data_IF_584471012711
#
_entry.id   IF_584471012711
#
_cell.length_a   1.000
_cell.length_b   1.000
_cell.length_c   1.000
_cell.angle_alpha   90.00
_cell.angle_beta   90.00
_cell.angle_gamma   90.00
#
_symmetry.space_group_name_H-M   'P 1'
#
loop_
_entity.id
_entity.type
_entity.pdbx_description
1 polymer ?
#
# COMPACT_ATOMS: atom_id res chain seq x y z
N UNK A 1 -33.08 9.09 7.15
CA UNK A 1 -32.09 10.12 7.61
C UNK A 1 -30.80 8.48 7.45
N UNK A 2 -30.50 8.62 6.27
CA UNK A 2 -29.34 7.08 6.34
C UNK A 2 -27.99 8.07 7.04
N UNK A 3 -27.84 7.69 7.80
CA UNK A 3 -26.28 7.56 8.65
C UNK A 3 -25.58 7.44 7.60
N UNK A 4 -24.74 8.56 6.84
CA UNK A 4 -23.48 7.78 6.21
C UNK A 4 -22.72 7.61 7.24
N UNK A 5 -22.27 6.45 6.84
CA UNK A 5 -21.36 6.08 7.68
C UNK A 5 -19.91 6.29 7.34
N UNK A 6 -19.34 7.26 8.00
CA UNK A 6 -17.87 7.46 7.91
C UNK A 6 -16.89 6.68 7.70
N UNK A 7 -15.99 5.88 7.35
CA UNK A 7 -15.21 4.84 6.92
C UNK A 7 -14.27 5.47 8.33
N UNK A 8 -14.38 4.15 9.60
CA UNK A 8 -13.50 4.39 10.35
C UNK A 8 -12.13 3.95 10.21
N UNK A 9 -11.22 5.30 10.01
CA UNK A 9 -9.65 4.38 9.87
C UNK A 9 -9.22 4.53 11.28
N UNK A 10 -8.07 3.83 11.59
CA UNK A 10 -7.22 4.58 12.64
C UNK A 10 -6.55 5.12 12.53
N UNK A 11 -5.66 5.73 13.76
CA UNK A 11 -4.41 6.79 13.81
C UNK A 11 -5.24 7.66 14.84
N UNK A 12 -5.06 8.98 15.03
CA UNK A 12 -5.09 9.90 15.69
C UNK A 12 -7.02 10.62 14.75
N UNK A 13 -7.26 10.74 15.98
CA UNK A 13 -8.95 11.34 15.93
C UNK A 13 -9.52 12.89 16.45
N UNK A 14 -10.31 13.56 16.79
CA UNK A 14 -10.52 14.89 17.09
C UNK A 14 -9.87 14.90 18.32
N UNK A 15 -9.63 13.84 19.35
CA UNK A 15 -8.80 13.48 20.81
C UNK A 15 -7.58 13.83 20.61
N UNK A 16 -6.73 13.68 19.31
CA UNK A 16 -5.69 13.74 19.82
C UNK A 16 -4.88 12.36 19.11
N UNK A 17 -3.95 12.03 19.36
CA UNK A 17 -2.91 10.94 19.19
C UNK A 17 -3.47 9.70 20.77
N UNK A 18 -3.77 8.51 20.37
CA UNK A 18 -4.02 7.84 21.07
C UNK A 18 -2.63 7.43 22.53
N UNK A 19 -2.75 7.22 23.83
CA UNK A 19 -1.61 6.51 24.41
C UNK A 19 -1.05 4.74 23.83
N UNK A 20 -2.02 4.29 23.65
CA UNK A 20 -2.09 3.39 22.80
C UNK A 20 -2.19 2.87 21.58
N UNK A 21 -2.14 3.14 20.71
CA UNK A 21 -2.34 2.86 19.35
C UNK A 21 -2.35 1.52 18.34
N UNK A 22 -3.48 1.18 18.75
CA UNK A 22 -3.69 -0.63 18.14
C UNK A 22 -4.38 -0.86 16.58
N UNK A 23 -4.21 0.51 15.91
CA UNK A 23 -4.78 0.79 14.96
C UNK A 23 -4.28 1.25 13.61
N UNK A 24 -2.60 1.98 13.96
CA UNK A 24 -1.54 1.96 13.01
C UNK A 24 -0.59 0.72 12.80
N UNK A 25 -0.75 0.34 11.93
CA UNK A 25 0.76 -0.67 11.94
C UNK A 25 1.52 -0.24 11.14
N UNK A 26 2.61 0.93 11.72
CA UNK A 26 3.82 1.31 11.28
C UNK A 26 5.00 1.00 11.66
N UNK A 27 5.92 1.44 10.71
CA UNK A 27 7.72 1.13 11.92
C UNK A 27 7.31 1.06 13.03
N UNK A 28 7.58 0.33 14.14
CA UNK A 28 7.33 0.81 15.81
C UNK A 28 8.98 1.52 16.17
N UNK A 29 9.87 0.71 15.41
CA UNK A 29 11.35 1.75 15.62
C UNK A 29 11.25 2.72 15.59
N UNK A 30 9.86 3.82 15.33
CA UNK A 30 10.04 4.90 15.40
C UNK A 30 10.06 5.63 13.69
N UNK A 31 10.16 6.90 13.06
CA UNK A 31 10.60 7.03 11.75
C UNK A 31 12.12 7.02 11.99
N UNK A 32 12.23 6.60 10.33
CA UNK A 32 13.44 6.30 10.19
C UNK A 32 14.18 7.87 9.80
N UNK A 33 15.32 8.04 10.17
CA UNK A 33 15.90 9.04 10.96
C UNK A 33 16.70 10.06 9.25
N UNK A 34 16.82 9.06 8.63
CA UNK A 34 17.54 9.33 7.51
C UNK A 34 16.47 10.04 6.19
N UNK A 35 15.56 9.45 6.35
CA UNK A 35 14.30 9.34 5.32
C UNK A 35 13.31 11.29 6.06
N UNK A 36 13.25 10.91 7.75
CA UNK A 36 12.92 12.49 8.21
C UNK A 36 13.89 13.34 8.09
N UNK A 37 15.03 13.49 7.95
CA UNK A 37 15.89 14.34 7.62
C UNK A 37 15.88 14.70 6.19
N UNK A 38 15.46 14.23 5.20
CA UNK A 38 15.43 14.73 3.71
C UNK A 38 13.92 15.14 3.58
N UNK A 39 13.20 14.51 4.22
CA UNK A 39 11.59 15.20 4.33
C UNK A 39 11.64 16.62 4.66
N UNK A 40 12.19 16.83 6.31
CA UNK A 40 12.47 18.00 6.56
C UNK A 40 13.58 19.41 5.89
N UNK A 41 14.01 19.05 5.10
CA UNK A 41 15.10 19.46 4.20
C UNK A 41 14.29 19.65 2.89
N UNK A 42 13.20 19.15 2.80
CA UNK A 42 12.31 19.20 1.42
C UNK A 42 12.14 20.97 0.93
N UNK A 43 12.22 21.03 -0.10
CA UNK A 43 12.33 22.61 -0.57
C UNK A 43 10.76 22.69 -0.65
N UNK A 44 9.67 23.15 -0.16
CA UNK A 44 8.16 23.17 -0.36
C UNK A 44 7.90 24.70 -0.97
N UNK A 45 8.71 25.51 -1.36
CA UNK A 45 8.34 26.60 -1.86
C UNK A 45 8.11 26.70 -3.46
N UNK A 46 8.59 25.08 -4.24
CA UNK A 46 8.19 25.10 -5.56
C UNK A 46 7.60 23.95 -5.97
N UNK A 47 6.95 23.68 -6.95
CA UNK A 47 6.50 22.71 -7.25
C UNK A 47 7.11 21.65 -7.67
N UNK A 48 7.10 20.25 -7.28
CA UNK A 48 8.56 19.38 -8.13
C UNK A 48 8.30 19.86 -9.60
N UNK A 49 9.27 18.61 -10.39
CA UNK A 49 9.00 18.64 -11.87
C UNK A 49 7.84 17.98 -11.95
N UNK A 50 7.05 18.51 -13.10
CA UNK A 50 5.40 18.13 -13.30
C UNK A 50 5.40 16.61 -14.02
N UNK A 51 6.74 16.47 -14.42
CA UNK A 51 6.87 15.07 -14.91
C UNK A 51 7.77 13.99 -13.84
N UNK A 52 7.69 14.33 -12.56
CA UNK A 52 8.50 13.37 -11.24
C UNK A 52 9.60 12.43 -12.20
N UNK A 53 10.58 12.83 -13.14
CA UNK A 53 11.45 12.20 -13.73
C UNK A 53 12.52 11.33 -13.12
N UNK A 54 13.23 12.39 -12.57
CA UNK A 54 14.09 11.37 -11.96
C UNK A 54 13.77 10.65 -10.78
N UNK A 55 12.37 10.87 -10.00
CA UNK A 55 11.89 9.87 -8.70
C UNK A 55 11.33 8.87 -9.74
N UNK A 56 11.22 8.82 -10.87
CA UNK A 56 10.40 7.66 -11.78
C UNK A 56 11.04 6.98 -12.10
N UNK A 57 12.72 7.64 -12.25
CA UNK A 57 13.65 6.62 -12.59
C UNK A 57 14.53 6.01 -11.61
N UNK A 58 14.70 6.63 -10.04
CA UNK A 58 14.74 6.06 -8.94
C UNK A 58 13.40 4.79 -8.57
N UNK A 59 12.52 5.25 -8.42
CA UNK A 59 11.43 4.37 -8.54
C UNK A 59 11.75 2.64 -9.28
N UNK A 60 11.94 2.92 -10.48
CA UNK A 60 12.10 2.12 -11.42
C UNK A 60 13.18 1.36 -11.41
N UNK A 61 14.60 1.75 -11.12
CA UNK A 61 15.69 1.15 -10.93
C UNK A 61 15.65 0.35 -9.74
N UNK A 62 14.97 0.63 -8.48
CA UNK A 62 14.97 -0.24 -7.31
C UNK A 62 14.04 -1.61 -7.55
N UNK A 63 13.29 -1.11 -8.39
CA UNK A 63 12.70 -2.14 -8.90
C UNK A 63 12.59 -2.95 -10.09
N UNK A 64 13.59 -2.74 -10.88
CA UNK A 64 14.43 -3.10 -11.40
C UNK A 64 13.36 -3.58 -12.84
N UNK A 65 12.37 -2.80 -13.02
CA UNK A 65 11.11 -1.92 -13.99
C UNK A 65 11.67 -0.72 -15.02
N UNK A 66 11.00 -0.88 -16.02
CA UNK A 66 11.10 0.68 -16.74
C UNK A 66 10.07 1.60 -16.19
N UNK A 67 10.44 2.68 -16.59
CA UNK A 67 9.98 3.93 -15.33
C UNK A 67 8.70 4.16 -15.74
N UNK A 68 8.34 3.62 -17.51
CA UNK A 68 6.61 4.29 -17.63
C UNK A 68 6.10 3.22 -16.82
N UNK A 69 6.34 2.05 -16.30
CA UNK A 69 5.70 1.15 -15.45
C UNK A 69 5.52 2.00 -14.00
N UNK A 70 6.07 3.14 -13.79
CA UNK A 70 6.05 4.15 -12.69
C UNK A 70 4.60 4.43 -12.78
N UNK A 71 3.77 4.48 -12.13
CA UNK A 71 2.66 5.85 -11.65
C UNK A 71 2.14 6.04 -10.28
N UNK A 72 2.56 7.07 -10.19
CA UNK A 72 2.43 7.95 -8.87
C UNK A 72 1.43 8.50 -8.49
N UNK A 73 1.09 8.16 -6.89
CA UNK A 73 -0.34 8.97 -6.13
C UNK A 73 0.32 9.65 -5.19
N UNK A 74 -0.95 10.23 -4.87
CA UNK A 74 -0.70 10.93 -3.49
C UNK A 74 -0.99 10.37 -2.19
N UNK A 75 -1.86 9.08 -2.12
CA UNK A 75 -1.83 7.91 -1.21
C UNK A 75 -2.15 6.95 -2.03
N UNK A 76 -2.18 5.75 -1.54
CA UNK A 76 -2.77 4.07 -1.75
C UNK A 76 -4.40 5.00 -1.76
N UNK A 77 -4.94 5.40 -1.09
CA UNK A 77 -6.27 6.03 -0.73
C UNK A 77 -6.77 6.59 -2.47
N UNK A 78 -5.64 7.67 -2.51
CA UNK A 78 -6.08 8.25 -3.94
C UNK A 78 -6.05 7.16 -4.86
N UNK A 79 -4.97 6.73 -5.24
CA UNK A 79 -4.69 5.41 -6.47
C UNK A 79 -6.25 4.20 -5.71
N UNK A 80 -6.46 4.06 -4.82
CA UNK A 80 -7.37 3.41 -4.99
C UNK A 80 -8.53 3.48 -5.17
N UNK A 81 -9.21 4.90 -5.69
CA UNK A 81 -10.38 5.86 -5.86
C UNK A 81 -9.85 6.12 -7.31
N UNK A 82 -8.90 6.40 -7.95
CA UNK A 82 -8.65 7.06 -9.10
C UNK A 82 -8.39 5.80 -10.17
N UNK A 83 -7.85 4.70 -9.41
CA UNK A 83 -8.31 2.84 -10.17
C UNK A 83 -9.55 2.73 -10.37
N UNK A 84 -10.32 2.61 -9.10
CA UNK A 84 -11.42 1.85 -9.30
C UNK A 84 -12.25 3.12 -10.21
N UNK A 85 -11.78 3.98 -10.62
CA UNK A 85 -12.66 5.70 -11.46
C UNK A 85 -12.42 4.84 -13.01
N UNK A 86 -11.33 5.12 -12.93
CA UNK A 86 -10.76 3.85 -14.35
C UNK A 86 -11.15 3.12 -15.05
N UNK A 87 -11.36 1.92 -13.72
CA UNK A 87 -12.39 0.71 -14.61
C UNK A 87 -13.46 0.64 -14.43
N UNK A 88 -14.06 1.63 -14.08
CA UNK A 88 -15.84 1.98 -13.87
C UNK A 88 -16.06 2.86 -15.56
N UNK A 89 -15.11 3.36 -16.07
CA UNK A 89 -15.16 4.32 -17.02
C UNK A 89 -14.91 3.74 -18.26
N UNK A 90 -14.22 2.46 -18.06
CA UNK A 90 -14.28 1.07 -18.90
C UNK A 90 -14.93 -0.02 -19.34
N UNK A 91 -15.86 0.45 -18.26
CA UNK A 91 -17.22 -0.47 -18.37
C UNK A 91 -17.03 -1.30 -17.48
N UNK A 92 -16.07 -1.10 -16.16
CA UNK A 92 -16.04 -2.32 -14.87
C UNK A 92 -17.08 -2.27 -14.52
N UNK A 93 -17.69 -3.16 -13.51
CA UNK A 93 -19.10 -2.75 -12.75
C UNK A 93 -19.10 -4.11 -11.95
N UNK A 94 -17.93 -4.59 -11.63
CA UNK A 94 -18.10 -5.94 -10.37
C UNK A 94 -16.83 -5.68 -9.98
N UNK A 95 -16.66 -5.68 -8.46
CA UNK A 95 -15.45 -6.05 -7.65
C UNK A 95 -15.74 -7.42 -6.86
N UNK A 96 -13.69 -8.05 -6.93
CA UNK A 96 -14.05 -8.78 -6.05
C UNK A 96 -13.15 -8.43 -4.76
N UNK A 97 -13.24 -8.56 -3.60
CA UNK A 97 -12.39 -8.22 -2.42
C UNK A 97 -12.40 -9.31 -1.55
N UNK A 98 -11.21 -9.65 -0.82
CA UNK A 98 -10.89 -9.68 0.25
C UNK A 98 -12.33 -9.97 1.06
N UNK A 99 -12.48 -10.91 2.47
CA UNK A 99 -13.39 -11.22 3.13
C UNK A 99 -12.92 -10.09 4.34
N UNK A 100 -11.98 -10.07 4.50
CA UNK A 100 -11.54 -8.81 5.34
C UNK A 100 -9.85 -8.28 4.49
N UNK A 101 -10.54 -6.38 4.38
CA UNK A 101 -9.81 -6.03 3.46
C UNK A 101 -10.01 -4.52 3.92
N UNK A 102 -8.95 -3.85 3.49
CA UNK A 102 -8.65 -2.58 3.75
C UNK A 102 -9.98 -1.61 3.44
N UNK A 103 -10.17 -0.90 3.95
CA UNK A 103 -11.89 0.11 3.75
C UNK A 103 -12.14 0.73 2.32
N UNK A 104 -11.01 1.28 1.88
CA UNK A 104 -11.17 1.87 0.90
C UNK A 104 -11.04 1.51 -0.65
N UNK A 105 -10.88 -0.27 -0.26
CA UNK A 105 -11.32 -0.56 -1.81
C UNK A 105 -13.00 -1.08 -1.56
N UNK A 106 -13.64 -0.79 -0.83
CA UNK A 106 -15.18 -1.20 -0.38
C UNK A 106 -15.77 0.25 -0.73
N UNK A 107 -15.20 1.12 0.10
CA UNK A 107 -15.72 2.50 -0.47
C UNK A 107 -15.68 3.08 -2.01
N UNK A 108 -14.35 2.69 -2.25
CA UNK A 108 -14.07 3.32 -3.59
C UNK A 108 -15.29 2.51 -4.66
N UNK A 109 -15.42 1.26 -4.40
CA UNK A 109 -16.38 0.33 -5.33
C UNK A 109 -17.31 0.87 -4.86
N UNK A 110 -18.03 1.04 -3.77
CA UNK A 110 -19.11 1.50 -3.31
C UNK A 110 -19.98 2.69 -4.26
N UNK A 111 -18.60 4.30 -4.34
CA UNK A 111 -18.82 5.55 -4.72
C UNK A 111 -18.96 5.42 -6.49
N UNK A 112 -18.28 4.23 -6.92
CA UNK A 112 -18.56 4.27 -8.55
C UNK A 112 -19.57 2.73 -8.36
N UNK A 113 -20.24 2.39 -7.37
CA UNK A 113 -21.88 1.08 -7.76
C UNK A 113 -21.32 0.11 -8.49
N UNK A 114 -20.22 0.20 -8.01
CA UNK A 114 -20.00 -1.72 -8.56
C UNK A 114 -20.38 -2.51 -7.51
N UNK A 115 -20.77 -3.72 -7.76
CA UNK A 115 -21.26 -5.22 -7.57
C UNK A 115 -20.67 -6.28 -6.86
N UNK A 116 -20.61 -5.79 -5.75
CA UNK A 116 -19.28 -7.09 -4.98
C UNK A 116 -19.80 -8.61 -5.66
N UNK A 117 -18.88 -8.99 -6.27
CA UNK A 117 -19.02 -10.49 -6.37
C UNK A 117 -17.89 -11.85 -5.82
N UNK A 118 -18.36 -13.08 -5.15
CA UNK A 118 -17.75 -13.59 -4.35
C UNK A 118 -16.59 -14.45 -5.46
N UNK A 119 -17.37 -14.77 -6.79
CA UNK A 119 -16.16 -15.15 -7.37
C UNK A 119 -15.50 -14.94 -8.39
N UNK A 120 -14.28 -14.46 -8.10
CA UNK A 120 -12.82 -13.66 -8.58
C UNK A 120 -13.44 -13.77 -10.57
N UNK A 121 -13.62 -15.09 -10.81
CA UNK A 121 -13.72 -15.10 -12.45
C UNK A 121 -14.82 -14.03 -13.07
N UNK A 122 -15.44 -13.28 -12.06
CA UNK A 122 -16.91 -12.65 -12.45
C UNK A 122 -16.53 -11.40 -12.15
N UNK A 123 -15.43 -10.75 -11.40
CA UNK A 123 -15.13 -9.72 -11.54
C UNK A 123 -14.29 -8.80 -12.49
N UNK A 124 -14.08 -7.74 -12.67
CA UNK A 124 -13.78 -6.71 -13.49
C UNK A 124 -12.70 -6.10 -12.79
N UNK A 125 -12.79 -6.03 -11.99
CA UNK A 125 -11.43 -5.10 -10.93
C UNK A 125 -11.26 -6.16 -9.54
N UNK A 126 -10.43 -6.57 -9.14
CA UNK A 126 -9.60 -7.39 -7.75
C UNK A 126 -8.99 -6.60 -6.84
N UNK A 127 -8.52 -6.38 -5.61
CA UNK A 127 -7.62 -6.35 -4.87
C UNK A 127 -7.41 -7.43 -4.19
N UNK A 128 -5.97 -7.55 -3.89
CA UNK A 128 -5.08 -8.25 -2.90
C UNK A 128 -4.57 -7.51 -2.11
N UNK A 129 -4.45 -8.02 -0.60
CA UNK A 129 -3.13 -7.25 -0.16
C UNK A 129 -2.44 -8.09 0.88
N UNK A 130 -1.52 -8.29 0.54
CA UNK A 130 -0.01 -9.05 1.34
C UNK A 130 0.96 -8.67 1.73
N UNK A 131 1.50 -8.34 2.86
CA UNK A 131 0.60 -9.16 4.02
C UNK A 131 -0.71 -8.68 4.23
N UNK A 132 -1.17 -9.22 4.41
CA UNK A 132 -3.05 -8.56 4.43
C UNK A 132 -3.16 -7.81 6.00
N UNK A 133 -4.52 -7.19 5.92
CA UNK A 133 -4.97 -6.25 7.05
C UNK A 133 -6.32 -6.55 7.02
N UNK A 134 -6.22 -7.10 8.98
CA UNK A 134 -5.76 -7.28 9.38
C UNK A 134 -4.96 -8.32 10.33
N UNK A 135 -4.74 -9.19 9.67
CA UNK A 135 -4.81 -10.88 10.08
C UNK A 135 -2.84 -10.55 9.75
N UNK A 136 -1.66 -10.29 8.42
CA UNK A 136 -0.81 -9.82 8.28
C UNK A 136 -0.23 -11.67 7.38
N UNK A 137 -1.19 -12.41 6.66
CA UNK A 137 -1.24 -13.23 6.28
C UNK A 137 -0.98 -12.98 4.73
N UNK A 138 -0.75 -14.50 4.06
CA UNK A 138 -0.74 -14.21 2.65
C UNK A 138 -1.97 -14.08 1.80
N UNK A 139 -2.50 -14.02 0.95
CA UNK A 139 -3.78 -14.15 0.36
C UNK A 139 -4.00 -15.54 -0.27
N UNK A 140 -4.98 -16.56 0.53
CA UNK A 140 -5.08 -17.60 -0.04
C UNK A 140 -5.62 -17.88 -1.42
N UNK A 141 -6.20 -16.61 -2.08
CA UNK A 141 -6.59 -16.58 -3.81
C UNK A 141 -5.75 -15.77 -4.12
N UNK A 142 -4.98 -15.58 -4.44
CA UNK A 142 -4.05 -14.90 -5.09
C UNK A 142 -4.11 -15.00 -6.06
N UNK A 143 -3.64 -16.95 -6.57
CA UNK A 143 -3.15 -17.36 -7.58
C UNK A 143 -4.53 -17.15 -8.65
N UNK A 144 -5.92 -17.54 -7.71
CA UNK A 144 -7.18 -17.66 -8.36
C UNK A 144 -7.16 -16.12 -8.78
N UNK A 145 -7.25 -15.35 -8.48
CA UNK A 145 -7.34 -14.05 -8.77
C UNK A 145 -6.46 -13.60 -9.74
N UNK A 146 -5.46 -13.69 -9.65
CA UNK A 146 -4.68 -13.52 -10.95
C UNK A 146 -5.14 -14.00 -12.25
N UNK A 147 -5.56 -15.34 -12.36
CA UNK A 147 -6.05 -16.48 -13.16
C UNK A 147 -7.85 -15.60 -13.54
N UNK A 148 -8.28 -14.72 -12.98
CA UNK A 148 -9.92 -14.68 -13.33
C UNK A 148 -9.84 -13.91 -14.50
N UNK A 149 -8.89 -12.87 -15.03
CA UNK A 149 -8.64 -12.06 -16.11
C UNK A 149 -9.36 -10.16 -15.80
N UNK A 150 -9.78 -10.35 -14.66
CA UNK A 150 -9.91 -9.23 -13.84
C UNK A 150 -8.65 -8.13 -13.92
N UNK A 151 -8.59 -6.57 -13.42
CA UNK A 151 -7.88 -6.01 -13.90
C UNK A 151 -7.46 -6.53 -11.63
N UNK A 152 -6.39 -6.76 -12.07
CA UNK A 152 -6.17 -7.05 -10.17
C UNK A 152 -5.04 -5.84 -9.55
N UNK A 153 -5.11 -5.62 -8.60
CA UNK A 153 -4.43 -4.91 -7.57
C UNK A 153 -4.05 -5.62 -6.37
N UNK A 154 -2.63 -5.63 -6.19
CA UNK A 154 -1.62 -6.33 -5.18
C UNK A 154 -1.17 -4.70 -4.74
N UNK A 155 -1.98 -4.90 -3.62
CA UNK A 155 -1.69 -3.71 -2.15
C UNK A 155 -0.51 -4.44 -1.41
N UNK A 156 0.79 -3.77 -1.57
CA UNK A 156 2.24 -4.04 -1.25
C UNK A 156 2.35 -3.31 0.02
N UNK A 157 1.78 -2.46 0.78
CA UNK A 157 2.18 -1.72 1.99
C UNK A 157 2.81 -2.03 2.94
N UNK A 158 2.42 -3.42 3.59
CA UNK A 158 2.96 -4.00 4.45
C UNK A 158 4.45 -4.66 3.73
N UNK A 159 4.22 -5.50 2.57
CA UNK A 159 5.34 -6.08 2.20
C UNK A 159 7.08 -6.02 2.93
N UNK A 160 7.37 -4.21 2.74
CA UNK A 160 8.33 -3.99 3.32
C UNK A 160 8.38 -4.12 4.58
N UNK A 161 7.45 -4.34 5.41
CA UNK A 161 7.40 -5.12 7.10
C UNK A 161 7.37 -6.43 6.89
N UNK A 162 7.38 -7.76 6.40
CA UNK A 162 7.25 -8.50 5.93
C UNK A 162 8.15 -9.12 6.84
N UNK A 163 8.41 -9.69 8.04
CA UNK A 163 8.85 -10.68 9.10
C UNK A 163 9.18 -12.01 8.48
N UNK A 164 7.94 -12.48 8.06
CA UNK A 164 8.65 -13.98 7.70
C UNK A 164 8.02 -14.38 6.39
N UNK A 165 8.21 -15.74 6.25
CA UNK A 165 7.61 -15.97 4.71
C UNK A 165 7.79 -15.38 3.11
N UNK A 166 7.12 -15.00 2.24
CA UNK A 166 7.56 -14.33 1.30
C UNK A 166 6.34 -14.48 0.73
N UNK A 167 5.99 -13.29 -0.54
CA UNK A 167 5.02 -13.20 -1.58
C UNK A 167 4.48 -14.94 -1.93
N UNK A 168 2.99 -14.64 -1.95
CA UNK A 168 2.05 -15.94 -2.33
C UNK A 168 2.54 -15.90 -4.15
N UNK A 169 2.50 -14.62 -4.79
CA UNK A 169 2.69 -14.46 -6.37
C UNK A 169 4.48 -14.27 -6.51
N UNK A 170 4.72 -15.38 -7.19
CA UNK A 170 5.99 -15.79 -8.16
C UNK A 170 5.86 -14.15 -8.80
N UNK A 171 7.38 -13.76 -9.33
CA UNK A 171 7.95 -12.82 -10.26
C UNK A 171 7.03 -12.96 -11.52
N UNK A 172 6.89 -14.04 -12.43
CA UNK A 172 5.67 -13.75 -13.41
C UNK A 172 4.81 -13.32 -13.17
N UNK A 173 3.79 -13.91 -12.24
CA UNK A 173 2.67 -13.09 -11.27
C UNK A 173 2.36 -12.13 -11.32
N UNK A 174 3.56 -11.70 -10.57
CA UNK A 174 3.47 -9.74 -9.90
C UNK A 174 3.94 -9.04 -11.53
N UNK A 175 4.53 -9.67 -12.62
CA UNK A 175 4.63 -9.17 -13.65
C UNK A 175 3.18 -8.30 -14.47
N UNK A 176 1.53 -9.71 -13.95
CA UNK A 176 0.84 -9.25 -14.50
C UNK A 176 -0.19 -8.84 -13.52
N UNK A 177 0.36 -8.01 -12.80
CA UNK A 177 -0.81 -7.46 -11.54
C UNK A 177 -0.06 -6.14 -11.24
N UNK A 178 -1.01 -5.02 -11.13
CA UNK A 178 -0.25 -3.36 -10.31
C UNK A 178 0.14 -3.89 -9.39
N UNK A 179 1.06 -3.32 -8.71
CA UNK A 179 1.65 -3.67 -7.29
C UNK A 179 1.52 -2.09 -6.80
N UNK A 180 0.64 -2.00 -5.74
CA UNK A 180 0.63 -0.61 -5.00
C UNK A 180 1.63 -0.65 -3.58
N UNK A 181 2.38 0.43 -3.88
CA UNK A 181 3.34 0.53 -2.76
C UNK A 181 3.28 2.13 -2.02
N UNK A 182 3.07 1.71 -0.70
CA UNK A 182 3.06 2.97 0.40
C UNK A 182 4.57 2.84 1.48
N UNK A 183 5.62 3.25 1.48
CA UNK A 183 6.53 3.09 2.21
C UNK A 183 6.63 3.84 3.58
N UNK A 184 5.32 4.90 3.27
CA UNK A 184 5.33 5.78 4.49
C UNK A 184 4.85 5.09 6.25
N UNK A 185 4.68 4.10 6.03
CA UNK A 185 4.53 2.87 7.07
C UNK A 185 5.71 1.98 7.25
N UNK A 186 6.56 1.75 6.40
CA UNK A 186 7.97 1.32 6.72
C UNK A 186 8.81 2.16 7.29
N UNK A 187 8.68 3.30 6.61
CA UNK A 187 9.56 4.36 7.37
C UNK A 187 9.16 4.94 8.22
N UNK A 188 8.10 4.77 8.92
CA UNK A 188 7.13 5.02 10.19
C UNK A 188 6.98 7.01 10.51
N UNK A 189 7.10 7.26 8.74
CA UNK A 189 6.29 8.58 8.94
C UNK A 189 4.89 8.56 8.18
N UNK A 190 3.93 8.45 8.69
CA UNK A 190 2.90 7.62 8.21
C UNK A 190 2.04 9.49 7.89
N UNK A 191 2.30 10.39 8.55
CA UNK A 191 1.87 11.92 8.29
C UNK A 191 2.19 12.39 6.72
N UNK A 192 3.18 11.65 6.01
CA UNK A 192 4.02 12.32 4.85
C UNK A 192 3.33 11.16 4.05
N UNK A 193 2.06 11.43 2.94
CA UNK A 193 1.18 11.07 2.33
C UNK A 193 2.08 11.05 0.50
N UNK A 194 2.18 9.41 0.09
CA UNK A 194 3.07 9.62 -1.20
C UNK A 194 2.65 7.83 -1.07
N UNK A 195 2.63 7.69 -2.44
CA UNK A 195 2.29 6.24 -3.27
C UNK A 195 2.89 6.20 -4.69
N UNK A 196 3.34 5.24 -4.85
CA UNK A 196 3.12 4.83 -6.36
C UNK A 196 2.72 3.67 -6.78
N UNK A 197 2.51 2.92 -7.89
CA UNK A 197 1.91 1.34 -8.44
C UNK A 197 2.97 1.44 -9.62
N UNK A 198 3.34 0.32 -9.66
CA UNK A 198 4.06 -0.64 -10.85
C UNK A 198 3.06 -1.41 -11.67
N UNK A 199 3.18 -0.50 -12.61
CA UNK A 199 2.16 -1.22 -14.12
C UNK A 199 2.42 -2.76 -14.73
N UNK A 200 1.21 -3.80 -14.76
CA UNK A 200 1.87 -4.90 -15.66
C UNK A 200 2.62 -4.82 -16.81
N UNK A 201 3.22 -5.78 -17.25
CA UNK A 201 3.92 -5.77 -18.69
C UNK A 201 3.24 -5.36 -19.54
N UNK A 202 3.21 -4.51 -20.40
CA UNK A 202 2.33 -4.42 -21.53
C UNK A 202 1.23 -3.35 -21.35
N UNK A 203 0.97 -2.94 -20.54
CA UNK A 203 0.04 -1.99 -19.34
C UNK A 203 0.32 -0.54 -19.67
N UNK A 204 1.41 0.24 -20.55
CA UNK A 204 1.26 1.26 -20.82
C UNK A 204 0.44 2.39 -21.23
N UNK A 205 -0.09 1.66 -21.96
CA UNK A 205 -1.73 2.36 -22.28
C UNK A 205 -2.86 2.87 -20.92
N UNK A 206 -2.78 2.18 -19.96
CA UNK A 206 -3.51 2.12 -19.18
C UNK A 206 -2.67 2.70 -17.88
N UNK A 207 -1.56 2.72 -17.83
CA UNK A 207 -0.82 3.69 -17.14
C UNK A 207 -0.57 5.02 -17.49
N UNK A 208 -0.90 5.30 -18.58
CA UNK A 208 -1.41 6.69 -19.49
C UNK A 208 -2.88 7.31 -19.17
N UNK A 209 -3.13 6.62 -19.13
CA UNK A 209 -4.79 6.90 -18.73
C UNK A 209 -4.75 7.38 -17.57
N UNK A 210 -4.08 6.79 -16.39
CA UNK A 210 -4.14 6.79 -14.92
C UNK A 210 -3.26 8.17 -14.78
N UNK A 211 -2.76 8.48 -15.35
CA UNK A 211 -1.64 9.73 -15.40
C UNK A 211 -2.40 10.55 -15.55
N UNK A 212 -3.40 10.47 -16.85
CA UNK A 212 -4.68 11.93 -17.58
C UNK A 212 -5.50 11.89 -16.40
N UNK A 213 -5.88 10.97 -15.46
CA UNK A 213 -7.00 10.87 -14.57
C UNK A 213 -6.10 11.54 -13.09
N UNK A 214 -4.96 11.61 -12.67
CA UNK A 214 -4.38 12.12 -11.78
C UNK A 214 -4.77 13.88 -11.68
N UNK A 215 -4.80 14.39 -10.59
CA UNK A 215 -4.80 15.43 -10.30
C UNK A 215 -3.11 16.34 -10.84
N UNK A 216 -3.31 17.61 -11.19
CA UNK A 216 -1.87 18.18 -11.34
C UNK A 216 -0.97 18.17 -10.39
N UNK A 217 0.31 17.80 -10.43
CA UNK A 217 1.00 17.33 -9.14
C UNK A 217 0.63 16.47 -7.98
N UNK A 218 0.22 15.66 -8.32
CA UNK A 218 -0.50 14.65 -6.98
C UNK A 218 0.60 14.27 -6.29
N UNK A 219 1.73 14.64 -6.29
CA UNK A 219 3.08 14.72 -5.07
C UNK A 219 3.38 15.88 -4.74
N UNK A 220 3.39 16.51 -3.78
CA UNK A 220 4.17 17.57 -3.13
C UNK A 220 5.64 17.52 -2.95
N UNK A 221 6.45 18.28 -2.46
CA UNK A 221 7.55 18.21 -1.91
C UNK A 221 8.34 17.06 -1.39
N UNK A 222 7.83 17.02 0.02
CA UNK A 222 7.69 16.28 0.83
C UNK A 222 7.25 14.97 0.83
N UNK A 223 6.46 14.84 -0.08
CA UNK A 223 6.20 13.08 -0.77
C UNK A 223 7.25 12.80 -1.57
N UNK A 224 7.30 13.64 -2.45
CA UNK A 224 8.66 13.52 -3.41
C UNK A 224 9.94 12.96 -2.56
N UNK A 225 10.16 13.56 -1.63
CA UNK A 225 11.53 13.37 -0.78
C UNK A 225 11.28 12.14 0.36
N UNK A 226 10.38 11.99 0.39
CA UNK A 226 9.84 10.54 1.01
C UNK A 226 10.01 9.31 0.27
N UNK A 227 9.86 8.92 -0.99
CA UNK A 227 9.71 8.60 -2.23
C UNK A 227 11.03 8.59 -2.98
N UNK A 228 11.98 9.71 -2.38
CA UNK A 228 13.32 9.23 -3.00
C UNK A 228 14.16 8.84 -1.44
N UNK A 229 14.01 9.17 -0.50
CA UNK A 229 14.55 8.74 0.69
C UNK A 229 13.96 6.94 0.78
N UNK A 230 13.04 6.49 0.52
CA UNK A 230 12.79 4.96 0.10
C UNK A 230 13.60 4.60 -0.39
N UNK A 231 14.20 4.54 -1.22
CA UNK A 231 14.80 3.91 -2.66
C UNK A 231 16.57 4.11 -2.41
N UNK A 232 16.73 5.01 -0.97
CA UNK A 232 18.09 4.85 -0.93
C UNK A 232 18.85 4.19 0.24
N UNK A 233 20.34 3.44 -0.22
CA UNK A 233 20.78 2.56 0.73
C UNK A 233 20.60 2.70 1.98
N UNK A 234 20.89 3.74 2.77
CA UNK A 234 20.44 4.43 3.93
C UNK A 234 18.98 3.82 4.45
N UNK A 235 18.21 4.29 4.01
CA UNK A 235 16.83 3.79 4.54
C UNK A 235 16.31 2.44 4.54
N UNK A 236 16.93 1.47 3.56
CA UNK A 236 16.75 0.41 3.28
C UNK A 236 17.88 -0.51 4.32
N UNK A 237 18.78 -0.07 4.66
CA UNK A 237 19.46 -0.40 5.56
C UNK A 237 19.37 -0.08 7.05
N UNK A 238 18.18 0.67 7.82
CA UNK A 238 18.00 1.57 8.62
C UNK A 238 16.31 0.17 8.59
N UNK A 239 15.99 -0.02 7.75
CA UNK A 239 14.80 -0.71 7.48
C UNK A 239 15.04 -2.63 7.97
N UNK A 240 15.79 -3.08 6.85
CA UNK A 240 16.72 -3.73 7.44
C UNK A 240 16.59 -4.52 8.95
N UNK A 241 17.63 -3.22 9.22
CA UNK A 241 17.60 -3.47 11.24
C UNK A 241 16.75 -3.40 12.26
N UNK A 242 15.62 -2.60 11.76
CA UNK A 242 14.40 -2.41 12.19
C UNK A 242 13.31 -3.63 11.95
N UNK A 243 13.55 -4.24 10.50
CA UNK A 243 13.06 -6.22 10.78
C UNK A 243 13.02 -6.98 11.83
N UNK A 244 14.55 -7.20 11.72
CA UNK A 244 15.55 -7.89 12.99
C UNK A 244 14.95 -7.46 14.84
N UNK A 245 14.84 -6.03 14.84
CA UNK A 245 13.81 -5.57 15.89
C UNK A 245 12.47 -5.74 16.26
N UNK A 246 12.09 -5.49 15.06
CA UNK A 246 10.35 -5.78 15.01
C UNK A 246 9.79 -7.36 15.06
N UNK A 247 10.91 -8.70 14.75
CA UNK A 247 10.88 -9.86 14.43
C UNK A 247 10.51 -10.04 16.06
N UNK A 248 12.05 -9.63 17.03
CA UNK A 248 12.50 -9.86 18.57
C UNK A 248 11.01 -9.36 19.15
N UNK A 249 10.78 -8.39 19.48
CA UNK A 249 9.43 -7.52 19.78
C UNK A 249 8.03 -8.49 19.62
N UNK A 250 8.05 -8.86 18.41
CA UNK A 250 7.10 -9.77 18.37
C UNK A 250 6.61 -11.08 18.40
N UNK A 251 7.85 -11.57 18.89
CA UNK A 251 8.27 -13.02 19.30
C UNK A 251 8.29 -12.79 20.52
N UNK A 252 8.64 -12.13 21.36
CA UNK A 252 8.14 -11.77 22.84
C UNK A 252 6.44 -11.28 23.02
N UNK A 253 5.96 -10.51 22.80
CA UNK A 253 4.75 -10.01 22.94
C UNK A 253 3.85 -11.59 22.63
N UNK A 254 3.69 -12.00 21.82
CA UNK A 254 3.51 -13.23 21.23
C UNK A 254 3.53 -14.22 22.19
N UNK A 255 4.65 -14.64 22.85
CA UNK A 255 4.64 -15.84 23.80
C UNK A 255 4.18 -15.19 25.40
N UNK A 256 4.35 -13.49 25.33
CA UNK A 256 3.68 -12.94 26.86
C UNK A 256 1.92 -12.86 26.59
N UNK A 257 1.88 -13.05 25.47
CA UNK A 257 0.20 -12.84 25.31
C UNK A 257 -0.70 -14.45 25.35
N UNK A 258 0.19 -15.61 24.45
CA UNK A 258 -0.20 -17.03 25.13
C UNK A 258 0.16 -17.28 26.36
N UNK A 259 1.11 -16.96 27.21
CA UNK A 259 1.35 -17.04 28.71
C UNK A 259 0.26 -17.06 29.66
N UNK A 260 -0.64 -15.56 28.57
CA UNK A 260 -1.93 -15.26 29.34
C UNK A 260 -2.97 -16.05 28.86
N UNK A 261 -2.74 -17.23 28.21
CA UNK A 261 -4.19 -18.00 27.70
C UNK A 261 -5.06 -17.17 26.53
N UNK A 262 -4.31 -16.21 25.45
CA UNK A 262 -4.73 -15.73 24.45
C UNK A 262 -4.32 -16.80 23.16
N UNK A 263 -5.10 -17.10 22.47
CA UNK A 263 -4.98 -17.18 20.89
C UNK A 263 -4.32 -16.48 20.05
N UNK A 264 -3.28 -16.13 20.30
CA UNK A 264 -2.31 -15.52 18.66
C UNK A 264 -2.73 -16.16 17.18
N UNK A 265 -3.30 -15.06 16.73
CA UNK A 265 -3.09 -15.62 15.29
C UNK A 265 -1.67 -15.60 14.52
N UNK A 266 -1.73 -16.83 13.26
CA UNK A 266 -0.27 -16.56 12.37
C UNK A 266 -0.05 -15.07 11.95
N UNK A 267 0.88 -14.15 11.67
CA UNK A 267 0.93 -12.99 11.16
C UNK A 267 2.12 -13.24 10.38
N UNK A 268 2.65 -13.02 9.03
CA UNK A 268 3.62 -12.76 8.33
C UNK A 268 4.59 -10.98 8.70
N UNK A 269 3.26 -10.30 9.20
CA UNK A 269 3.37 -9.05 9.69
C UNK A 269 4.25 -8.63 11.38
N UNK A 270 4.68 -7.51 11.47
CA UNK A 270 5.13 -6.97 12.89
C UNK A 270 3.87 -6.91 13.64
N UNK A 271 2.57 -6.77 12.98
CA UNK A 271 1.17 -6.84 14.07
C UNK A 271 0.48 -8.46 13.46
N UNK A 272 -0.71 -8.29 14.61
CA UNK A 272 -1.20 -9.79 14.58
C UNK A 272 -2.47 -9.58 15.53
N UNK A 273 -3.95 -10.63 15.57
CA UNK A 273 -4.84 -10.96 15.95
C UNK A 273 -4.72 -11.61 17.13
#
# INVERSE_FOLDING_TARGET
>A
MTTTSMTLHGGPDALGIPTWDFSTNANACGPCPCALAVVQRADARHYPDPAYSALREHLAAFHAVDAERIVLAGSASEFIARFTAWVARDGGQRVWLPALAYGDYAQAALAWKFERVHDPARAHLAWLCEPSSPLGEAEPFARRVVASGAQVVLDRAYEPLRLVGRCSLEPQALNRVWQLWTPNKALGLTGVRGAYAIAPVGAQHAARALHQLAPSWPLGAHAVALLDAWVSPASQDWLARSLDTLQHWNSEQRAGLASLGWRVLTSDAPFFC
#
